data_IF_311780150569
#
_entry.id   IF_311780150569
#
_cell.length_a   1.000
_cell.length_b   1.000
_cell.length_c   1.000
_cell.angle_alpha   90.00
_cell.angle_beta   90.00
_cell.angle_gamma   90.00
#
_symmetry.space_group_name_H-M   'P 1'
#
loop_
_entity.id
_entity.type
_entity.pdbx_description
1 polymer ?
#
# COMPACT_ATOMS: atom_id res chain seq x y z
N UNK A 1 24.69 -10.04 0.32
CA UNK A 1 24.48 -10.94 1.14
C UNK A 1 23.73 -10.60 2.16
N UNK A 2 22.72 -10.28 2.22
CA UNK A 2 21.98 -9.89 3.51
C UNK A 2 20.48 -10.89 2.98
N UNK A 3 20.91 -12.30 2.98
CA UNK A 3 19.88 -12.83 3.21
C UNK A 3 19.16 -12.63 4.89
N UNK A 4 17.80 -12.20 4.73
CA UNK A 4 17.20 -12.54 6.19
C UNK A 4 16.95 -13.88 6.27
N UNK A 5 18.27 -14.42 7.24
CA UNK A 5 18.97 -15.50 7.23
C UNK A 5 17.14 -16.33 7.80
N UNK A 6 16.91 -17.39 7.43
CA UNK A 6 15.71 -17.89 8.08
C UNK A 6 15.64 -18.76 9.22
N UNK A 7 16.98 -18.57 9.96
CA UNK A 7 17.09 -18.15 11.07
C UNK A 7 16.26 -17.89 12.59
N UNK A 8 15.84 -16.75 12.52
CA UNK A 8 15.18 -16.16 13.54
C UNK A 8 13.36 -16.66 13.46
N UNK A 9 12.79 -17.33 12.24
CA UNK A 9 11.66 -17.85 12.44
C UNK A 9 11.96 -20.00 12.24
N UNK A 10 13.19 -20.06 12.75
CA UNK A 10 13.45 -21.41 12.89
C UNK A 10 12.46 -22.02 14.10
N UNK A 11 11.86 -20.86 15.54
CA UNK A 11 11.39 -21.44 15.83
C UNK A 11 9.95 -21.85 15.62
N UNK A 12 9.32 -21.48 14.69
CA UNK A 12 8.33 -22.09 13.95
C UNK A 12 8.19 -23.49 13.86
N UNK A 13 9.49 -24.34 13.35
CA UNK A 13 9.87 -25.62 12.64
C UNK A 13 9.47 -26.57 14.59
N UNK A 14 9.62 -25.81 15.35
CA UNK A 14 9.15 -26.61 17.02
C UNK A 14 7.70 -26.96 17.02
N UNK A 15 6.82 -26.37 15.88
CA UNK A 15 5.31 -26.68 16.14
C UNK A 15 5.05 -27.84 14.78
N UNK A 16 6.03 -28.24 14.55
CA UNK A 16 5.91 -29.26 13.47
C UNK A 16 6.51 -30.90 14.08
N UNK A 17 7.38 -30.43 15.71
CA UNK A 17 7.78 -32.01 16.06
C UNK A 17 7.44 -33.41 16.36
N UNK A 18 6.87 -34.13 15.23
CA UNK A 18 6.27 -35.40 15.86
C UNK A 18 6.09 -35.99 17.11
N UNK A 19 5.74 -36.27 17.36
CA UNK A 19 5.79 -37.89 18.79
C UNK A 19 6.19 -38.84 18.01
N UNK A 20 7.10 -39.57 17.84
CA UNK A 20 7.66 -40.25 17.78
C UNK A 20 7.20 -41.46 19.38
N UNK A 21 5.83 -41.90 19.52
CA UNK A 21 5.43 -42.90 20.34
C UNK A 21 5.95 -44.24 19.41
N UNK A 22 6.83 -44.45 19.68
CA UNK A 22 6.91 -46.27 19.45
C UNK A 22 6.08 -46.95 20.20
N UNK A 23 5.72 -47.80 18.91
CA UNK A 23 4.67 -48.67 19.37
C UNK A 23 4.41 -49.75 18.41
N UNK A 24 5.54 -50.60 18.05
CA UNK A 24 5.46 -52.34 17.16
C UNK A 24 4.79 -52.10 16.48
N UNK A 25 4.95 -52.97 14.93
CA UNK A 25 4.59 -52.98 13.86
C UNK A 25 3.38 -54.65 14.61
N UNK A 26 2.68 -54.72 13.58
CA UNK A 26 2.06 -55.99 13.12
C UNK A 26 1.21 -55.59 12.00
N UNK A 27 1.68 -56.94 10.57
CA UNK A 27 1.09 -56.30 9.35
C UNK A 27 -0.30 -56.89 9.51
N UNK A 28 -1.08 -56.91 8.94
CA UNK A 28 -2.70 -57.14 7.92
C UNK A 28 -3.55 -56.35 8.41
N UNK A 29 -3.81 -56.13 6.58
CA UNK A 29 -5.60 -56.43 6.61
C UNK A 29 -6.34 -54.91 6.22
N UNK A 30 -6.63 -54.39 5.49
CA UNK A 30 -7.45 -53.29 4.76
C UNK A 30 -8.39 -52.48 5.65
N UNK A 31 -9.12 -51.86 5.72
CA UNK A 31 -10.27 -51.69 6.12
C UNK A 31 -10.54 -49.96 6.17
N UNK A 32 -11.28 -49.36 5.60
CA UNK A 32 -11.61 -47.84 5.49
C UNK A 32 -12.34 -47.25 6.99
N UNK A 33 -11.13 -46.49 7.90
CA UNK A 33 -12.18 -45.88 9.20
C UNK A 33 -11.72 -44.49 8.93
N UNK A 34 -12.55 -43.72 8.48
CA UNK A 34 -13.42 -43.27 9.38
C UNK A 34 -12.99 -41.87 10.27
N UNK A 35 -13.37 -40.43 9.70
CA UNK A 35 -13.65 -39.57 10.29
C UNK A 35 -14.04 -39.45 11.86
N UNK A 36 -13.77 -39.73 12.81
CA UNK A 36 -13.69 -38.52 14.21
C UNK A 36 -12.86 -39.28 15.14
N UNK A 37 -12.06 -38.64 15.70
CA UNK A 37 -12.02 -38.65 17.00
C UNK A 37 -10.89 -37.57 17.04
N UNK A 38 -11.05 -36.25 17.81
CA UNK A 38 -10.14 -35.19 17.82
C UNK A 38 -11.32 -34.42 19.45
N UNK A 39 -11.20 -35.24 20.38
CA UNK A 39 -11.58 -34.65 22.05
C UNK A 39 -10.57 -35.22 22.55
N UNK A 40 -9.44 -34.52 23.47
CA UNK A 40 -8.90 -34.83 24.03
C UNK A 40 -7.26 -34.13 24.23
N UNK A 41 -7.12 -32.50 24.62
CA UNK A 41 -5.52 -31.77 24.89
C UNK A 41 -5.00 -31.92 24.41
N UNK A 42 -4.65 -32.70 23.14
CA UNK A 42 -3.37 -32.59 22.43
C UNK A 42 -3.42 -31.69 21.59
N UNK A 43 -1.97 -30.62 21.51
CA UNK A 43 -1.80 -29.31 20.12
C UNK A 43 -2.11 -29.95 19.22
N UNK A 44 -2.68 -29.12 18.82
CA UNK A 44 -3.42 -29.36 17.11
C UNK A 44 -1.58 -29.35 16.45
N UNK A 45 -1.18 -30.24 15.79
CA UNK A 45 0.46 -30.11 15.35
C UNK A 45 -0.15 -29.85 14.14
N UNK A 46 0.51 -28.24 13.70
CA UNK A 46 0.22 -27.65 12.24
C UNK A 46 1.34 -28.75 11.78
N UNK A 47 0.77 -28.81 10.16
CA UNK A 47 1.44 -29.04 8.66
C UNK A 47 2.96 -28.34 8.35
N UNK A 48 3.83 -28.87 7.83
CA UNK A 48 5.34 -28.55 7.19
C UNK A 48 4.74 -26.96 6.54
N UNK A 49 3.77 -27.31 5.28
CA UNK A 49 3.45 -26.36 4.56
C UNK A 49 2.77 -25.34 5.62
N UNK A 50 1.44 -25.66 6.09
CA UNK A 50 1.00 -24.51 6.74
C UNK A 50 1.93 -23.94 8.00
N UNK A 51 3.29 -24.00 8.65
CA UNK A 51 4.48 -23.15 8.89
C UNK A 51 4.82 -22.46 7.87
N UNK A 52 5.53 -23.35 6.75
CA UNK A 52 5.77 -22.37 5.68
C UNK A 52 5.13 -21.26 5.47
N UNK A 53 3.79 -21.23 4.99
CA UNK A 53 2.99 -20.37 4.33
C UNK A 53 2.88 -19.12 5.22
N UNK A 54 2.99 -19.42 6.50
CA UNK A 54 2.78 -18.04 7.66
C UNK A 54 4.42 -17.52 7.91
N UNK A 55 5.68 -18.40 7.54
CA UNK A 55 6.89 -17.51 7.57
C UNK A 55 6.80 -16.93 6.51
N UNK A 56 6.01 -16.76 5.61
CA UNK A 56 6.14 -16.43 3.81
C UNK A 56 5.07 -14.97 4.36
N UNK A 57 4.14 -15.12 4.81
CA UNK A 57 3.30 -13.85 5.34
C UNK A 57 4.20 -12.94 6.24
N UNK A 58 4.87 -13.75 7.08
CA UNK A 58 5.82 -12.63 8.09
C UNK A 58 6.72 -12.74 7.30
N UNK A 59 7.27 -12.68 6.40
CA UNK A 59 8.53 -11.95 5.90
C UNK A 59 8.11 -11.03 5.07
N UNK A 60 7.06 -11.10 4.30
CA UNK A 60 6.31 -9.97 3.73
C UNK A 60 6.02 -8.61 4.22
N UNK A 61 5.34 -8.50 5.75
CA UNK A 61 4.71 -7.29 6.80
C UNK A 61 5.89 -6.47 7.05
N UNK A 62 7.00 -6.23 6.89
CA UNK A 62 7.85 -5.01 6.71
C UNK A 62 7.48 -4.41 5.39
N UNK A 63 7.57 -4.89 4.08
CA UNK A 63 7.11 -4.24 2.73
C UNK A 63 5.90 -3.69 2.78
N UNK A 64 5.00 -4.81 3.19
CA UNK A 64 3.55 -4.67 3.30
C UNK A 64 3.28 -3.17 4.33
N UNK A 65 3.70 -2.94 5.47
CA UNK A 65 3.70 -2.04 6.40
C UNK A 65 3.65 -0.68 6.09
N UNK A 66 4.95 -0.56 5.11
CA UNK A 66 5.10 0.47 4.64
C UNK A 66 4.47 1.28 3.33
N UNK A 67 3.11 0.43 2.85
CA UNK A 67 1.96 0.33 1.90
C UNK A 67 0.83 1.30 2.57
N UNK A 68 0.82 1.23 3.85
CA UNK A 68 -0.10 2.02 4.89
C UNK A 68 -0.32 2.96 4.10
N UNK A 69 1.06 3.60 4.34
CA UNK A 69 0.76 5.04 3.92
C UNK A 69 0.84 5.55 2.73
N UNK A 70 0.72 4.66 1.86
CA UNK A 70 0.46 4.96 0.80
C UNK A 70 -1.70 4.92 0.81
N UNK A 71 -2.19 3.87 1.33
CA UNK A 71 -3.23 4.03 1.89
C UNK A 71 -3.88 4.78 2.51
N UNK A 72 -3.43 5.37 3.71
CA UNK A 72 -3.36 6.81 4.26
C UNK A 72 -3.31 7.92 3.62
N UNK A 73 -2.83 7.69 2.59
CA UNK A 73 -2.60 9.23 1.11
C UNK A 73 -4.08 9.15 0.49
N UNK A 74 -4.31 7.86 -0.01
CA UNK A 74 -5.29 8.06 -0.52
C UNK A 74 -6.36 8.46 0.26
N UNK A 75 -6.66 8.18 1.94
CA UNK A 75 -7.96 8.34 2.37
C UNK A 75 -8.17 10.03 2.41
N UNK A 76 -7.41 10.90 2.37
CA UNK A 76 -7.18 12.36 2.06
C UNK A 76 -8.48 13.03 1.20
N UNK A 77 -9.26 13.57 2.30
CA UNK A 77 -10.67 13.95 1.50
C UNK A 77 -10.64 15.64 1.39
N UNK A 78 -9.40 16.22 1.99
CA UNK A 78 -9.34 17.41 1.70
C UNK A 78 -9.64 18.47 0.87
N UNK A 79 -8.72 17.95 -0.15
CA UNK A 79 -8.96 18.38 -1.90
C UNK A 79 -10.36 19.08 -2.22
N UNK A 80 -11.68 17.98 -1.92
CA UNK A 80 -13.06 18.42 -2.14
C UNK A 80 -13.43 19.39 -1.26
N UNK A 81 -13.17 20.00 -0.48
CA UNK A 81 -13.12 20.75 0.53
C UNK A 81 -12.35 22.06 0.12
N UNK A 82 -11.35 22.15 -0.61
CA UNK A 82 -10.67 22.88 -1.16
C UNK A 82 -10.78 23.89 -2.14
N UNK A 83 -11.39 22.37 -3.62
CA UNK A 83 -12.10 23.06 -4.66
C UNK A 83 -13.19 23.64 -4.41
N UNK A 84 -14.41 23.49 -3.37
CA UNK A 84 -15.44 24.39 -3.25
C UNK A 84 -15.02 26.20 -2.87
N UNK A 85 -13.67 26.42 -2.35
CA UNK A 85 -13.39 27.50 -1.87
C UNK A 85 -12.99 28.14 -3.12
N UNK A 86 -12.39 27.20 -4.28
CA UNK A 86 -11.59 27.46 -5.50
C UNK A 86 -12.88 28.46 -6.56
N UNK A 87 -12.72 28.68 -7.71
CA UNK A 87 -12.95 28.89 -8.94
C UNK A 87 -13.53 28.08 -9.66
N UNK A 88 -14.68 27.31 -9.91
CA UNK A 88 -14.75 25.61 -10.80
C UNK A 88 -15.40 26.10 -11.92
N UNK A 89 -15.26 27.35 -12.84
CA UNK A 89 -15.68 27.31 -13.84
C UNK A 89 -15.21 27.00 -15.23
N UNK A 90 -15.69 26.58 -16.09
CA UNK A 90 -14.86 25.91 -16.99
C UNK A 90 -15.12 26.90 -18.26
N UNK A 91 -13.76 27.49 -19.07
CA UNK A 91 -13.42 28.12 -19.64
C UNK A 91 -14.52 29.68 -19.70
N UNK A 92 -15.07 30.14 -20.87
CA UNK A 92 -15.92 31.53 -20.61
C UNK A 92 -17.00 31.37 -20.34
N UNK A 93 -17.76 29.75 -19.80
CA UNK A 93 -19.27 29.69 -20.00
C UNK A 93 -19.46 29.78 -17.95
N UNK A 94 -20.64 29.86 -17.57
CA UNK A 94 -21.03 29.94 -16.27
C UNK A 94 -20.92 28.63 -15.86
N UNK A 95 -21.12 27.50 -16.47
CA UNK A 95 -20.47 26.41 -15.58
C UNK A 95 -19.77 25.92 -15.13
N UNK A 96 -20.76 25.67 -13.31
CA UNK A 96 -19.87 25.52 -12.28
C UNK A 96 -19.61 23.86 -11.95
N UNK A 97 -18.44 23.21 -11.98
CA UNK A 97 -18.34 21.72 -12.42
C UNK A 97 -18.69 21.59 -10.53
N UNK A 98 -18.86 20.56 -10.27
CA UNK A 98 -19.47 19.95 -8.51
C UNK A 98 -17.94 19.64 -8.25
N UNK A 99 -17.37 20.29 -7.05
CA UNK A 99 -16.00 20.18 -6.39
C UNK A 99 -15.37 18.73 -6.27
N UNK A 100 -16.25 17.78 -6.11
CA UNK A 100 -16.01 16.26 -6.01
C UNK A 100 -15.53 15.16 -7.08
N UNK A 101 -16.51 15.95 -8.38
CA UNK A 101 -15.69 15.78 -9.72
C UNK A 101 -14.48 15.65 -10.17
N UNK A 102 -13.79 16.69 -9.23
CA UNK A 102 -11.95 17.00 -9.46
C UNK A 102 -10.96 15.67 -9.28
N UNK A 103 -11.80 14.50 -8.81
CA UNK A 103 -11.50 13.20 -7.85
C UNK A 103 -11.90 12.04 -9.77
N UNK A 104 -12.19 12.51 -10.27
CA UNK A 104 -12.33 11.91 -11.81
C UNK A 104 -10.83 12.21 -12.37
N UNK A 105 -10.78 13.06 -12.05
CA UNK A 105 -9.09 13.08 -12.60
C UNK A 105 -7.86 12.13 -12.25
N UNK A 106 -8.00 11.71 -11.39
CA UNK A 106 -7.75 10.50 -10.11
C UNK A 106 -7.75 9.37 -11.45
N UNK A 107 -9.02 8.78 -11.09
CA UNK A 107 -9.32 7.64 -11.75
C UNK A 107 -9.06 7.52 -13.50
N UNK A 108 -9.43 9.00 -14.29
CA UNK A 108 -8.84 8.97 -15.71
C UNK A 108 -7.35 8.91 -15.76
N UNK A 109 -6.22 9.48 -14.73
CA UNK A 109 -4.76 9.40 -14.68
C UNK A 109 -4.35 7.75 -14.18
N UNK A 110 -5.11 7.17 -13.88
CA UNK A 110 -5.30 5.91 -13.66
C UNK A 110 -5.47 4.85 -14.53
N UNK A 111 -6.52 4.89 -15.04
CA UNK A 111 -6.70 4.54 -16.30
C UNK A 111 -6.18 4.81 -17.25
N UNK A 112 -5.79 6.10 -17.94
CA UNK A 112 -4.87 5.83 -18.85
C UNK A 112 -3.53 5.48 -18.76
N UNK A 113 -3.07 5.61 -17.59
CA UNK A 113 -1.44 4.51 -17.23
C UNK A 113 -1.81 3.34 -17.19
N UNK A 114 -2.71 2.55 -16.75
CA UNK A 114 -2.78 0.97 -16.88
C UNK A 114 -3.01 0.32 -18.34
N UNK A 115 -3.47 1.29 -19.17
CA UNK A 115 -3.70 0.65 -20.53
C UNK A 115 -2.56 1.63 -21.60
N UNK A 116 -1.60 2.50 -20.75
CA UNK A 116 -0.58 2.63 -22.01
C UNK A 116 0.68 1.78 -21.13
N UNK A 117 0.46 1.58 -19.91
CA UNK A 117 1.59 0.88 -19.15
C UNK A 117 2.19 -0.67 -19.85
N UNK A 118 1.10 -1.23 -20.34
CA UNK A 118 0.98 -2.72 -21.14
C UNK A 118 1.19 -2.25 -22.16
N UNK A 119 0.85 -1.33 -23.21
CA UNK A 119 1.42 -1.54 -24.37
C UNK A 119 2.47 -0.80 -24.91
N UNK A 120 2.80 0.26 -24.07
CA UNK A 120 4.12 1.22 -24.23
C UNK A 120 5.38 1.36 -23.55
N UNK A 121 5.13 1.21 -22.08
CA UNK A 121 6.13 1.30 -21.11
C UNK A 121 6.66 0.17 -21.03
N UNK A 122 6.00 -1.22 -21.02
CA UNK A 122 6.12 -2.52 -20.40
C UNK A 122 7.37 -2.83 -21.36
N UNK A 123 6.80 -2.78 -22.85
CA UNK A 123 7.87 -3.02 -23.68
C UNK A 123 9.20 -2.18 -23.93
N UNK A 124 9.01 -0.60 -23.55
CA UNK A 124 9.87 0.13 -23.37
C UNK A 124 10.93 -0.55 -22.37
N UNK A 125 10.75 -0.63 -21.20
CA UNK A 125 11.49 -0.81 -20.82
C UNK A 125 12.03 -2.15 -20.04
N UNK A 126 11.59 -3.23 -20.91
CA UNK A 126 11.71 -4.53 -20.91
C UNK A 126 13.45 -4.56 -22.43
N UNK A 127 13.28 -3.26 -23.08
CA UNK A 127 14.07 -3.21 -23.94
C UNK A 127 15.40 -2.46 -23.20
N UNK A 128 15.11 -1.43 -22.38
CA UNK A 128 15.62 -0.51 -21.54
C UNK A 128 16.67 -1.36 -20.42
N UNK A 129 16.06 -1.91 -19.72
CA UNK A 129 16.49 -2.59 -18.52
C UNK A 129 17.13 -4.31 -18.41
N UNK A 130 16.68 -4.92 -19.93
CA UNK A 130 17.17 -6.13 -20.39
C UNK A 130 16.56 -7.30 -19.50
N UNK A 131 15.46 -7.05 -18.70
CA UNK A 131 14.57 -7.90 -17.47
C UNK A 131 13.35 -8.14 -18.74
N UNK A 132 12.86 -9.45 -18.61
CA UNK A 132 11.10 -9.70 -18.98
C UNK A 132 10.69 -9.06 -18.49
N UNK A 133 10.54 -8.55 -17.04
CA UNK A 133 9.39 -7.82 -16.53
C UNK A 133 9.78 -6.43 -16.60
N UNK A 134 10.51 -5.48 -16.83
CA UNK A 134 10.65 -4.19 -17.04
C UNK A 134 11.24 -3.54 -15.79
N UNK A 135 10.51 -3.43 -14.71
CA UNK A 135 10.55 -2.87 -13.32
C UNK A 135 10.28 -4.01 -12.02
N UNK A 136 11.35 -4.17 -11.43
CA UNK A 136 10.74 -5.02 -10.68
C UNK A 136 9.61 -4.48 -9.55
N UNK A 137 8.92 -5.88 -8.48
CA UNK A 137 8.01 -5.36 -8.00
C UNK A 137 7.88 -4.33 -6.76
N UNK A 138 8.97 -4.19 -6.31
CA UNK A 138 9.58 -3.46 -5.19
C UNK A 138 9.51 -1.99 -5.88
N UNK A 139 10.16 -1.98 -6.68
CA UNK A 139 10.18 -0.81 -7.44
C UNK A 139 8.99 0.34 -7.82
N UNK A 140 8.29 -0.97 -8.86
CA UNK A 140 6.94 -0.46 -8.74
C UNK A 140 6.13 0.50 -7.61
N UNK A 141 5.92 -0.43 -6.41
CA UNK A 141 6.18 -0.52 -5.12
C UNK A 141 6.61 0.79 -4.49
N UNK A 142 7.54 1.40 -4.63
CA UNK A 142 8.87 2.53 -4.20
C UNK A 142 8.20 3.52 -5.32
N UNK A 143 8.21 3.72 -6.49
CA UNK A 143 7.58 4.61 -6.84
C UNK A 143 6.64 5.40 -6.79
N UNK A 144 5.23 4.62 -6.44
CA UNK A 144 3.97 4.43 -5.75
C UNK A 144 4.38 5.66 -4.91
N UNK A 145 5.04 4.90 -3.85
CA UNK A 145 5.38 6.05 -2.25
C UNK A 145 5.85 6.81 -2.57
N UNK A 146 6.60 7.31 -3.80
CA UNK A 146 7.21 8.64 -4.10
C UNK A 146 6.41 9.81 -4.86
N UNK A 147 5.73 8.97 -5.86
CA UNK A 147 4.85 9.63 -6.00
C UNK A 147 3.64 10.15 -5.12
N UNK A 148 2.78 9.20 -4.33
CA UNK A 148 1.55 9.99 -3.22
C UNK A 148 2.75 11.06 -2.21
N UNK A 149 3.91 10.67 -1.93
CA UNK A 149 4.57 11.80 -1.25
C UNK A 149 5.13 13.13 -2.29
N UNK A 150 5.06 13.24 -3.57
CA UNK A 150 5.21 13.80 -4.32
C UNK A 150 4.00 14.72 -4.46
N UNK A 151 2.36 13.75 -4.62
CA UNK A 151 1.35 14.55 -4.39
C UNK A 151 1.16 15.48 -2.66
N UNK A 152 1.48 14.85 -2.26
CA UNK A 152 1.38 15.86 -0.82
C UNK A 152 1.93 17.00 -1.00
N UNK A 153 3.02 16.83 -1.54
CA UNK A 153 3.89 18.08 -1.66
C UNK A 153 3.64 18.91 -2.67
N UNK A 154 2.65 18.65 -3.49
CA UNK A 154 2.42 19.54 -4.81
C UNK A 154 0.77 20.06 -3.90
N UNK A 155 0.29 19.30 -2.91
CA UNK A 155 -1.04 19.58 -2.06
C UNK A 155 -0.57 20.91 -1.51
N UNK A 156 0.43 20.30 -0.71
CA UNK A 156 0.67 21.47 -0.23
C UNK A 156 1.50 22.92 -0.87
N UNK A 157 2.01 22.79 -1.89
CA UNK A 157 2.58 24.18 -2.81
C UNK A 157 1.04 24.93 -3.09
N UNK A 158 0.30 23.63 -3.56
CA UNK A 158 -1.19 24.25 -4.44
C UNK A 158 -1.80 25.72 -3.14
N UNK A 159 -2.34 24.65 -1.96
CA UNK A 159 -2.81 24.75 -0.78
C UNK A 159 -1.89 26.42 -0.37
N UNK A 160 -0.77 26.57 -0.55
CA UNK A 160 0.14 27.41 0.18
C UNK A 160 0.21 28.69 -1.05
N UNK A 161 -0.19 28.57 -2.36
CA UNK A 161 -0.49 29.33 -3.10
C UNK A 161 -1.49 30.43 -3.12
N UNK A 162 -2.65 29.26 -2.84
CA UNK A 162 -4.01 29.74 -2.82
C UNK A 162 -4.40 30.42 -1.59
N UNK A 163 -3.75 30.14 -0.44
CA UNK A 163 -3.76 31.02 0.38
C UNK A 163 -3.86 32.55 0.42
N UNK A 164 -2.06 32.59 0.00
CA UNK A 164 -1.78 33.52 -0.27
C UNK A 164 -2.16 34.63 -1.27
N UNK A 165 -2.99 34.24 -2.45
CA UNK A 165 -3.88 34.62 -3.09
C UNK A 165 -5.33 35.32 -2.48
N UNK A 166 -5.92 34.56 -1.64
CA UNK A 166 -6.83 34.97 -0.81
C UNK A 166 -6.72 36.16 0.02
N UNK A 167 -5.77 35.71 0.77
CA UNK A 167 -5.34 36.60 1.48
C UNK A 167 -4.81 38.04 1.20
N UNK A 168 -4.45 38.34 -0.26
CA UNK A 168 -3.85 39.31 -1.32
C UNK A 168 -5.29 40.31 -1.58
N UNK A 169 -6.51 39.62 -1.20
CA UNK A 169 -8.10 40.05 -1.69
C UNK A 169 -7.49 40.07 -2.98
N UNK A 170 -6.44 38.80 -3.77
CA UNK A 170 -7.05 38.24 -5.29
C UNK A 170 -8.39 36.98 -5.45
N UNK A 171 -8.83 37.43 -7.11
CA UNK A 171 -9.71 36.61 -7.08
C UNK A 171 -9.47 35.17 -6.76
N UNK A 172 -10.63 34.21 -6.87
CA UNK A 172 -10.53 33.00 -6.86
C UNK A 172 -9.68 32.21 -7.61
N UNK A 173 -8.66 31.17 -6.74
CA UNK A 173 -7.46 30.44 -8.10
C UNK A 173 -8.71 29.64 -8.07
N UNK A 174 -8.58 29.16 -9.66
CA UNK A 174 -8.45 28.15 -10.87
C UNK A 174 -8.90 26.66 -9.73
N UNK A 175 -9.84 26.42 -10.02
CA UNK A 175 -9.68 24.64 -8.83
C UNK A 175 -8.75 23.66 -10.20
N UNK A 176 -8.46 23.85 -11.15
CA UNK A 176 -8.09 22.94 -11.90
C UNK A 176 -6.45 23.09 -11.22
N UNK A 177 -6.06 23.25 -10.81
CA UNK A 177 -4.82 23.87 -9.80
C UNK A 177 -4.54 22.10 -8.88
N UNK A 178 -6.08 21.66 -9.00
CA UNK A 178 -5.75 20.86 -7.88
C UNK A 178 -5.66 19.50 -9.11
N UNK A 179 -5.45 19.66 -10.36
CA UNK A 179 -5.46 18.52 -10.90
C UNK A 179 -4.00 17.86 -11.28
N UNK A 180 -3.25 18.26 -10.73
CA UNK A 180 -1.41 17.86 -10.88
C UNK A 180 -1.54 16.91 -9.42
N UNK A 181 -2.02 17.60 -8.51
CA UNK A 181 -1.99 16.66 -7.59
C UNK A 181 -2.95 15.22 -7.48
N UNK A 182 -3.90 15.23 -7.91
CA UNK A 182 -5.08 14.15 -8.53
C UNK A 182 -4.25 13.08 -9.14
N UNK A 183 -3.74 13.70 -10.57
CA UNK A 183 -2.76 13.22 -11.13
C UNK A 183 -1.94 12.28 -11.20
N UNK A 184 -0.68 12.92 -9.95
CA UNK A 184 0.00 12.34 -9.41
C UNK A 184 -0.39 11.34 -8.03
N UNK A 185 -1.57 11.25 -7.61
CA UNK A 185 -2.01 10.11 -6.90
C UNK A 185 -2.64 9.46 -7.24
N UNK A 186 -3.09 9.22 -8.82
CA UNK A 186 -3.51 8.63 -9.56
C UNK A 186 -2.66 7.51 -10.34
N UNK A 187 -1.29 8.03 -10.52
CA UNK A 187 -0.14 7.17 -10.61
C UNK A 187 0.27 6.42 -9.65
N UNK A 188 0.47 7.01 -8.33
CA UNK A 188 0.79 6.54 -7.02
C UNK A 188 0.33 4.92 -7.04
N UNK A 189 -1.35 5.22 -7.11
CA UNK A 189 -1.99 4.08 -7.06
C UNK A 189 -1.79 3.31 -7.87
N UNK A 190 -1.87 3.41 -9.52
CA UNK A 190 -1.58 2.41 -10.65
C UNK A 190 -0.21 1.37 -10.23
N UNK A 191 1.08 2.57 -9.93
CA UNK A 191 2.28 1.68 -9.70
C UNK A 191 1.89 0.87 -8.18
N UNK A 192 2.01 1.84 -7.24
CA UNK A 192 2.04 1.42 -5.96
C UNK A 192 1.01 0.24 -5.26
N UNK A 193 -0.44 0.02 -5.93
CA UNK A 193 -1.33 -0.97 -5.54
C UNK A 193 -0.98 -2.23 -6.19
N UNK A 194 -1.03 -1.93 -7.82
CA UNK A 194 -0.53 -3.02 -8.41
C UNK A 194 0.48 -3.74 -8.05
N UNK A 195 2.04 -2.80 -7.95
CA UNK A 195 3.09 -3.58 -7.57
C UNK A 195 3.17 -4.02 -6.39
N UNK A 196 2.42 -3.71 -5.27
CA UNK A 196 2.02 -4.55 -4.03
C UNK A 196 1.11 -5.76 -4.00
N UNK A 197 0.29 -5.81 -5.29
CA UNK A 197 -0.71 -7.30 -5.59
C UNK A 197 0.50 -7.96 -6.01
N UNK A 198 0.71 -7.89 -7.22
CA UNK A 198 1.99 -8.46 -7.92
C UNK A 198 3.40 -9.10 -6.78
N UNK A 199 4.01 -8.63 -6.10
CA UNK A 199 4.75 -8.62 -5.07
C UNK A 199 4.03 -10.07 -4.03
N UNK A 200 2.60 -9.38 -3.72
CA UNK A 200 2.05 -10.70 -2.96
C UNK A 200 1.80 -11.65 -3.42
N UNK A 201 1.43 -12.04 -4.79
CA UNK A 201 1.18 -12.72 -5.66
C UNK A 201 2.35 -13.94 -5.87
N UNK A 202 3.29 -12.91 -5.98
CA UNK A 202 4.77 -14.02 -6.22
C UNK A 202 5.45 -14.30 -5.03
N UNK A 203 5.28 -13.66 -3.85
CA UNK A 203 6.17 -13.96 -2.71
C UNK A 203 5.21 -14.94 -1.64
N UNK A 204 3.49 -15.36 -1.89
CA UNK A 204 2.49 -15.77 -1.33
C UNK A 204 2.18 -17.08 -2.15
N UNK A 205 2.54 -18.66 -1.13
CA UNK A 205 2.04 -19.49 -2.24
C UNK A 205 0.42 -19.49 -2.63
N UNK A 206 0.15 -20.15 -4.12
CA UNK A 206 -1.23 -19.86 -4.53
C UNK A 206 -2.26 -20.32 -3.74
N UNK A 207 -2.05 -21.29 -2.96
CA UNK A 207 -3.15 -21.58 -2.01
C UNK A 207 -3.45 -20.52 -0.95
N UNK A 208 -2.79 -18.93 -0.78
CA UNK A 208 -2.98 -17.65 -0.12
C UNK A 208 -3.54 -16.75 -1.15
N UNK A 209 -3.83 -17.01 -2.15
CA UNK A 209 -4.47 -16.11 -2.82
C UNK A 209 -5.03 -15.16 -2.37
N UNK A 210 -6.34 -15.59 -1.66
CA UNK A 210 -7.40 -14.77 -0.83
C UNK A 210 -6.66 -13.76 -0.01
N UNK A 211 -5.52 -14.22 0.46
CA UNK A 211 -4.91 -13.60 1.80
C UNK A 211 -4.02 -12.44 1.31
N UNK A 212 -3.82 -12.45 0.17
CA UNK A 212 -3.21 -11.12 -0.58
C UNK A 212 -4.18 -10.28 -0.65
N UNK A 213 -5.54 -10.32 -1.29
CA UNK A 213 -6.72 -9.77 -1.10
C UNK A 213 -6.73 -9.03 0.18
N UNK A 214 -6.56 -10.14 1.18
CA UNK A 214 -7.20 -9.57 2.26
C UNK A 214 -6.12 -8.78 3.18
N UNK A 215 -5.34 -8.67 3.16
CA UNK A 215 -4.14 -7.89 3.13
C UNK A 215 -3.54 -6.52 2.70
N UNK A 216 -4.27 -6.69 1.60
CA UNK A 216 -4.62 -4.94 0.80
C UNK A 216 -5.60 -4.52 1.48
N UNK A 217 -6.63 -4.82 1.41
CA UNK A 217 -7.75 -3.69 1.98
C UNK A 217 -7.86 -3.98 3.84
N UNK A 218 -6.71 -4.93 4.17
CA UNK A 218 -6.40 -4.26 5.49
C UNK A 218 -5.22 -3.36 5.70
N UNK A 219 -4.81 -3.06 4.58
CA UNK A 219 -3.63 -1.43 4.44
C UNK A 219 -4.80 -0.84 4.35
N UNK A 220 -5.64 -0.37 3.79
CA UNK A 220 -6.76 0.36 3.67
C UNK A 220 -7.35 1.28 4.86
N UNK A 221 -7.53 -0.35 5.26
CA UNK A 221 -8.39 -0.41 6.92
C UNK A 221 -7.57 0.80 7.98
N UNK A 222 -6.20 0.15 8.26
CA UNK A 222 -5.02 0.88 8.68
C UNK A 222 -4.89 1.93 8.32
N UNK A 223 -4.68 1.99 6.75
CA UNK A 223 -4.43 3.93 6.10
C UNK A 223 -5.10 4.98 6.70
N UNK A 224 -6.85 4.10 6.63
CA UNK A 224 -7.81 4.91 7.32
C UNK A 224 -7.86 5.55 8.56
N UNK A 225 -7.27 4.52 9.57
CA UNK A 225 -7.33 4.41 10.96
C UNK A 225 -6.06 5.65 11.49
N UNK A 226 -5.06 5.52 10.47
CA UNK A 226 -3.26 6.42 10.54
C UNK A 226 -4.19 7.34 10.46
N UNK A 227 -4.67 7.72 9.16
CA UNK A 227 -5.20 9.21 8.54
C UNK A 227 -6.34 10.12 9.72
N UNK A 228 -6.67 9.15 10.74
CA UNK A 228 -7.71 9.77 11.31
C UNK A 228 -7.28 10.10 12.92
N UNK A 229 -6.27 9.25 13.33
CA UNK A 229 -5.13 9.67 14.60
C UNK A 229 -4.68 10.66 13.65
N UNK A 230 -3.64 10.48 12.74
CA UNK A 230 -3.22 12.28 11.84
C UNK A 230 -4.20 13.25 12.18
N UNK A 231 -5.09 13.21 11.60
CA UNK A 231 -6.11 14.65 11.96
C UNK A 231 -6.31 14.94 13.14
N UNK A 232 -6.49 13.85 14.11
CA UNK A 232 -6.93 14.32 15.69
C UNK A 232 -5.39 14.62 16.08
N UNK A 233 -4.60 14.18 16.20
CA UNK A 233 -3.19 15.09 16.84
C UNK A 233 -2.97 16.12 16.07
N UNK A 234 -2.87 16.25 14.90
CA UNK A 234 -3.20 17.77 14.43
C UNK A 234 -3.75 18.37 14.80
N UNK A 235 -5.07 18.23 15.05
CA UNK A 235 -6.07 19.33 15.04
C UNK A 235 -6.04 19.36 17.29
N UNK A 236 -5.42 18.21 17.90
CA UNK A 236 -5.43 18.82 19.37
C UNK A 236 -4.04 19.38 19.53
N UNK A 237 -2.79 19.70 18.72
CA UNK A 237 -1.74 19.87 18.69
C UNK A 237 -1.66 21.31 18.28
N UNK A 238 -2.85 21.93 17.58
CA UNK A 238 -2.61 22.75 16.62
C UNK A 238 -3.80 24.08 17.11
N UNK A 239 -4.59 23.18 18.24
CA UNK A 239 -5.63 24.12 19.25
C UNK A 239 -4.59 24.28 20.57
N UNK A 240 -4.12 23.59 20.95
CA UNK A 240 -3.04 23.74 21.78
C UNK A 240 -2.63 25.90 22.16
N UNK A 241 -2.91 26.11 23.50
CA UNK A 241 -2.40 27.86 23.19
C UNK A 241 -3.89 28.63 22.90
N UNK A 242 -4.97 28.26 22.63
CA UNK A 242 -5.60 29.60 22.21
C UNK A 242 -5.92 29.75 21.31
N UNK A 243 -5.13 29.17 19.74
CA UNK A 243 -4.94 29.13 18.38
C UNK A 243 -5.95 28.41 17.68
N UNK A 244 -6.68 29.57 16.17
CA UNK A 244 -7.17 28.51 15.59
C UNK A 244 -6.64 27.23 15.12
N UNK A 245 -7.08 25.55 14.99
CA UNK A 245 -6.51 24.63 14.26
C UNK A 245 -6.11 24.82 12.87
N UNK A 246 -5.25 23.91 12.59
CA UNK A 246 -4.90 23.72 11.37
C UNK A 246 -5.68 23.34 10.22
N UNK A 247 -7.02 22.27 10.83
CA UNK A 247 -8.03 22.09 9.96
C UNK A 247 -9.18 22.74 10.65
N UNK A 248 -9.38 23.65 10.82
CA UNK A 248 -10.32 25.10 11.10
C UNK A 248 -11.74 24.83 9.93
N UNK A 249 -12.73 24.65 10.14
CA UNK A 249 -13.92 24.27 8.88
C UNK A 249 -13.65 26.07 8.30
N UNK A 250 -13.41 27.32 8.90
CA UNK A 250 -12.76 28.03 8.06
C UNK A 250 -11.27 27.89 7.13
N UNK A 251 -11.61 27.64 5.84
CA UNK A 251 -10.28 26.91 5.23
C UNK A 251 -9.10 28.31 5.18
N UNK A 252 -9.64 29.39 5.08
CA UNK A 252 -8.88 30.94 5.23
C UNK A 252 -8.08 30.81 6.45
N UNK A 253 -8.85 30.47 7.33
CA UNK A 253 -8.76 30.66 8.90
C UNK A 253 -7.41 29.83 9.41
N UNK A 254 -7.50 28.63 8.62
CA UNK A 254 -6.85 27.26 9.00
C UNK A 254 -5.53 27.42 8.22
N UNK A 255 -4.30 26.35 8.01
CA UNK A 255 -3.11 26.20 8.05
C UNK A 255 -2.76 24.94 6.98
N UNK A 256 -3.90 24.53 6.08
CA UNK A 256 -4.02 23.26 5.45
C UNK A 256 -2.91 22.97 4.65
N UNK A 257 -2.34 24.01 4.60
CA UNK A 257 -0.31 24.17 3.64
C UNK A 257 0.12 23.09 4.75
N UNK A 258 0.87 24.04 6.03
CA UNK A 258 1.27 23.07 7.25
C UNK A 258 0.74 21.55 7.17
N UNK A 259 -0.45 20.96 7.03
CA UNK A 259 -0.93 19.90 6.91
C UNK A 259 -0.15 18.81 6.43
N UNK A 260 -0.26 19.37 4.79
CA UNK A 260 0.34 18.86 3.84
C UNK A 260 1.43 18.53 3.74
N UNK A 261 2.49 19.61 4.37
CA UNK A 261 3.66 19.36 4.28
C UNK A 261 4.00 18.50 4.93
N UNK A 262 3.49 18.57 6.43
CA UNK A 262 3.53 17.51 7.47
C UNK A 262 3.40 16.26 6.54
N UNK A 263 2.43 15.62 5.65
CA UNK A 263 2.09 14.11 5.37
C UNK A 263 3.41 13.93 4.49
N UNK A 264 3.93 15.04 3.63
CA UNK A 264 4.97 14.69 2.78
C UNK A 264 6.18 14.92 3.33
N UNK A 265 6.24 15.51 4.65
CA UNK A 265 7.68 15.04 5.78
C UNK A 265 7.27 13.11 6.04
N UNK A 266 6.16 13.16 6.32
CA UNK A 266 5.61 11.90 6.58
C UNK A 266 6.05 10.74 5.66
N UNK A 267 5.60 11.06 4.60
CA UNK A 267 6.29 10.09 3.38
C UNK A 267 7.13 10.26 3.13
N UNK A 268 7.75 11.23 3.22
CA UNK A 268 9.22 11.42 2.99
C UNK A 268 10.15 10.21 4.27
N UNK A 269 10.11 10.28 5.25
CA UNK A 269 10.27 9.18 5.84
C UNK A 269 9.97 8.08 5.60
N UNK A 270 9.20 7.63 5.31
CA UNK A 270 8.01 6.50 4.81
C UNK A 270 8.84 5.69 3.81
N UNK A 271 9.34 6.27 2.66
CA UNK A 271 9.75 5.69 1.73
C UNK A 271 11.21 5.71 2.24
N UNK A 272 12.27 6.79 3.00
CA UNK A 272 13.31 5.84 3.55
C UNK A 272 13.18 4.43 4.48
N UNK A 273 12.06 4.72 5.29
CA UNK A 273 11.96 3.54 6.12
C UNK A 273 11.38 2.24 4.66
N UNK A 274 10.99 2.09 3.57
CA UNK A 274 10.77 1.27 2.85
C UNK A 274 11.87 0.99 2.14
N UNK A 275 12.62 1.83 1.88
CA UNK A 275 14.25 1.60 1.23
C UNK A 275 14.75 0.33 2.03
N UNK A 276 14.84 0.73 3.67
CA UNK A 276 15.54 -0.44 4.60
C UNK A 276 14.78 -1.55 4.42
N UNK A 277 13.55 -1.73 3.97
CA UNK A 277 12.93 -2.65 4.09
C UNK A 277 13.09 -3.58 3.27
N UNK A 278 12.99 -3.17 2.10
CA UNK A 278 13.57 -3.56 0.47
C UNK A 278 14.98 -4.51 0.39
N UNK A 279 15.45 -3.36 0.62
CA UNK A 279 17.19 -3.75 1.28
C UNK A 279 17.70 -5.04 1.45
N UNK A 280 16.90 -4.49 2.83
CA UNK A 280 16.91 -5.96 4.24
C UNK A 280 16.25 -7.13 3.54
N UNK A 281 15.22 -7.40 2.71
CA UNK A 281 14.40 -8.37 1.69
C UNK A 281 15.19 -9.27 0.95
N UNK A 282 15.81 -8.27 0.46
CA UNK A 282 16.80 -9.26 -0.57
C UNK A 282 16.14 -9.44 -1.69
N UNK A 283 16.77 -10.06 -2.52
CA UNK A 283 16.39 -10.58 -3.86
C UNK A 283 15.07 -10.72 -4.30
N UNK A 284 13.79 -10.62 -5.65
CA UNK A 284 12.82 -11.04 -5.61
C UNK A 284 12.87 -12.49 -5.88
N UNK A 285 11.69 -13.57 -5.83
CA UNK A 285 11.08 -14.59 -6.20
C UNK A 285 12.48 -15.89 -6.36
N UNK A 286 13.00 -15.78 -5.43
CA UNK A 286 13.73 -16.97 -4.66
C UNK A 286 13.03 -17.97 -3.72
N UNK A 287 12.03 -18.12 -3.28
CA UNK A 287 11.59 -18.94 -2.28
C UNK A 287 9.86 -19.66 -3.33
N UNK A 288 10.05 -19.67 -4.67
CA UNK A 288 8.61 -20.52 -5.36
C UNK A 288 9.51 -21.39 -6.14
N UNK A 289 10.27 -22.52 -5.47
CA UNK A 289 10.98 -23.53 -5.64
C UNK A 289 9.90 -24.83 -5.18
N UNK A 290 8.43 -24.55 -5.16
CA UNK A 290 7.86 -25.54 -4.97
C UNK A 290 6.65 -26.33 -5.65
N UNK A 291 7.16 -26.46 -6.58
CA UNK A 291 5.87 -27.22 -7.74
C UNK A 291 5.79 -28.18 -8.89
N UNK A 292 7.70 -28.08 -8.68
CA UNK A 292 8.53 -28.08 -10.13
C UNK A 292 8.68 -30.04 -9.67
N UNK A 293 8.74 -30.50 -8.52
CA UNK A 293 9.25 -31.55 -8.34
C UNK A 293 8.27 -32.63 -8.20
N UNK A 294 6.98 -32.55 -8.50
CA UNK A 294 6.23 -33.02 -7.73
C UNK A 294 5.08 -34.14 -9.49
N UNK A 295 5.30 -33.48 -10.54
CA UNK A 295 4.66 -34.12 -11.45
C UNK A 295 5.92 -34.67 -12.51
N UNK A 296 6.95 -35.06 -12.09
CA UNK A 296 8.03 -36.19 -12.77
C UNK A 296 8.13 -37.37 -12.54
N UNK A 297 7.14 -38.43 -12.45
CA UNK A 297 7.17 -39.79 -11.53
C UNK A 297 5.81 -40.70 -11.59
N UNK A 298 4.87 -40.99 -12.60
CA UNK A 298 4.29 -42.33 -12.79
C UNK A 298 3.35 -42.37 -14.22
#
# INVERSE_FOLDING_TARGET
>A
MAMFDLNPLRFLNKACMISNNGGVDLPGTGAAASERDCNGGGRRLCTVDQVEQLKSAVRILPIWSSTVFLAQAMSQNYAVLQANEMDRRIGVGQFRVPGCSLTMFNMVTMSLWSGSYDRWIAPALRRVTGDPRGLTMKQRVGVGLLLATAAMAVSGAVEGARRRLALAGGGGMSAFWLVPQFALMGLAEAFGVIGELEFFYTELPKSMASFSMALLYMAMGVGNLVNSLIVKVVDDTSRRGGRTSWLSSDLNAGHYDYYYWLLAGLGAVNFVYFLWCAWKYGEEGKNVEWEEEGEGER
#
